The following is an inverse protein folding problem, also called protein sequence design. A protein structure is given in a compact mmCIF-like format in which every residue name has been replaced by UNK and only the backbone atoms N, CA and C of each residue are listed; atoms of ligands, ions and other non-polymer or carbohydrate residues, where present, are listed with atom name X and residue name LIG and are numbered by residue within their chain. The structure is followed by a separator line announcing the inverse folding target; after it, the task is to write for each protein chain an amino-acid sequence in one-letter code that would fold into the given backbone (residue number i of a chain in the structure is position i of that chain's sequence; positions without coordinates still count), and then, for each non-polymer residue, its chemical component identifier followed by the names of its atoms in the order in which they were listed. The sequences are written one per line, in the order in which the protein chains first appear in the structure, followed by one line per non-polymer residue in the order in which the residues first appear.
data_IF_976856445235
#
_entry.id   IF_976856445235
#
_cell.length_a   1.000
_cell.length_b   1.000
_cell.length_c   1.000
_cell.angle_alpha   90.00
_cell.angle_beta   90.00
_cell.angle_gamma   90.00
#
_symmetry.space_group_name_H-M   'P 1'
#
loop_
_entity.id
_entity.type
_entity.pdbx_description
1 polymer ?
2 non-polymer ?
3 non-polymer ?
4 non-polymer ?
5 non-polymer ?
6 water ?
#
# COMPACT_ATOMS: atom_id res chain seq x y z
N UNK A 1 6.04 6.96 16.32
CA UNK A 1 4.86 7.87 16.32
C UNK A 1 4.08 7.74 15.03
N UNK A 2 3.53 8.86 14.53
CA UNK A 2 2.59 8.94 13.39
C UNK A 2 3.24 8.36 12.12
N UNK A 3 4.48 8.76 11.83
CA UNK A 3 5.20 8.32 10.61
C UNK A 3 5.46 6.81 10.65
N UNK A 4 5.89 6.28 11.79
CA UNK A 4 6.05 4.82 11.97
C UNK A 4 4.69 4.12 11.81
N UNK A 5 3.61 4.74 12.28
CA UNK A 5 2.26 4.12 12.16
C UNK A 5 1.85 3.98 10.69
N UNK A 6 2.22 4.94 9.85
CA UNK A 6 1.96 4.85 8.37
C UNK A 6 2.68 3.61 7.86
N UNK A 7 3.96 3.42 8.22
CA UNK A 7 4.77 2.28 7.74
C UNK A 7 4.15 0.96 8.24
N UNK A 8 3.77 0.90 9.51
CA UNK A 8 3.12 -0.29 10.11
C UNK A 8 1.82 -0.60 9.35
N UNK A 9 0.92 0.38 9.16
CA UNK A 9 -0.36 0.12 8.45
C UNK A 9 -0.04 -0.35 7.02
N UNK A 10 0.88 0.30 6.33
CA UNK A 10 1.22 -0.06 4.92
C UNK A 10 1.79 -1.51 4.84
N UNK A 11 2.45 -2.02 5.89
CA UNK A 11 3.05 -3.37 5.90
C UNK A 11 2.01 -4.48 5.94
N UNK A 12 0.72 -4.14 6.18
CA UNK A 12 -0.39 -5.13 6.18
C UNK A 12 -1.70 -4.39 5.89
N UNK A 13 -1.74 -3.68 4.78
CA UNK A 13 -2.72 -2.58 4.56
C UNK A 13 -4.12 -3.15 4.28
N UNK A 14 -4.25 -4.18 3.44
CA UNK A 14 -5.57 -4.79 3.16
C UNK A 14 -6.24 -5.17 4.48
N UNK A 15 -5.56 -5.90 5.36
CA UNK A 15 -6.23 -6.40 6.57
C UNK A 15 -6.47 -5.23 7.54
N UNK A 16 -5.57 -4.25 7.69
CA UNK A 16 -5.85 -3.08 8.57
C UNK A 16 -7.03 -2.28 8.00
N UNK A 17 -7.04 -2.08 6.68
CA UNK A 17 -8.05 -1.29 5.94
C UNK A 17 -9.44 -1.91 6.18
N UNK A 18 -9.57 -3.21 5.95
CA UNK A 18 -10.82 -4.00 6.15
C UNK A 18 -11.25 -4.00 7.62
N UNK A 19 -10.34 -4.29 8.55
CA UNK A 19 -10.75 -4.36 9.99
C UNK A 19 -11.09 -2.95 10.51
N UNK A 20 -10.50 -1.89 9.99
CA UNK A 20 -10.87 -0.53 10.49
C UNK A 20 -12.20 -0.15 9.86
N UNK A 21 -12.38 -0.43 8.58
CA UNK A 21 -13.63 -0.05 7.90
C UNK A 21 -14.79 -0.88 8.49
N UNK A 22 -14.57 -2.16 8.82
CA UNK A 22 -15.61 -3.01 9.46
C UNK A 22 -15.90 -2.43 10.86
N UNK A 23 -14.88 -1.95 11.58
CA UNK A 23 -15.09 -1.33 12.91
C UNK A 23 -16.03 -0.14 12.73
N UNK A 24 -15.80 0.67 11.70
CA UNK A 24 -16.59 1.88 11.39
C UNK A 24 -18.04 1.46 11.09
N UNK A 25 -18.25 0.55 10.14
CA UNK A 25 -19.63 0.13 9.74
C UNK A 25 -20.38 -0.52 10.92
N UNK A 26 -19.69 -1.27 11.77
CA UNK A 26 -20.33 -1.95 12.94
C UNK A 26 -20.63 -0.92 14.03
N UNK A 27 -19.69 0.01 14.27
CA UNK A 27 -19.93 1.11 15.24
C UNK A 27 -21.07 2.03 14.76
N UNK A 28 -21.15 2.33 13.47
CA UNK A 28 -22.13 3.33 12.93
C UNK A 28 -22.97 2.72 11.83
N UNK A 29 -23.94 1.85 12.18
CA UNK A 29 -24.64 1.08 11.17
C UNK A 29 -25.42 1.94 10.15
N UNK A 30 -25.85 3.16 10.53
CA UNK A 30 -26.60 4.08 9.64
C UNK A 30 -25.67 4.52 8.49
N UNK A 31 -24.36 4.48 8.68
CA UNK A 31 -23.36 4.85 7.62
C UNK A 31 -23.44 3.89 6.41
N UNK A 32 -24.16 2.75 6.48
CA UNK A 32 -24.32 1.88 5.28
C UNK A 32 -25.29 2.57 4.28
N UNK A 33 -25.89 3.71 4.64
CA UNK A 33 -26.71 4.57 3.74
C UNK A 33 -25.89 4.89 2.46
N UNK A 34 -24.57 5.03 2.58
CA UNK A 34 -23.65 5.32 1.44
C UNK A 34 -22.99 4.03 0.94
N UNK A 35 -23.39 2.87 1.46
CA UNK A 35 -22.78 1.56 1.10
C UNK A 35 -23.87 0.47 0.99
N UNK A 36 -24.82 0.71 0.09
CA UNK A 36 -26.00 -0.17 -0.17
C UNK A 36 -25.53 -1.61 -0.50
N UNK A 37 -24.34 -1.83 -1.08
CA UNK A 37 -23.95 -3.19 -1.53
C UNK A 37 -23.41 -3.96 -0.31
N UNK A 38 -23.21 -3.30 0.83
CA UNK A 38 -22.59 -3.93 2.02
C UNK A 38 -23.65 -4.39 3.01
N UNK A 39 -24.92 -4.12 2.75
CA UNK A 39 -26.04 -4.39 3.71
C UNK A 39 -26.28 -5.89 3.74
N UNK A 40 -26.72 -6.42 4.88
CA UNK A 40 -27.11 -7.84 5.02
C UNK A 40 -25.92 -8.77 4.87
N UNK A 41 -24.72 -8.33 5.24
CA UNK A 41 -23.48 -9.13 5.08
C UNK A 41 -22.67 -9.11 6.39
N UNK A 42 -22.28 -10.29 6.90
CA UNK A 42 -21.38 -10.45 8.06
C UNK A 42 -20.00 -9.91 7.67
N UNK A 43 -19.12 -9.69 8.65
CA UNK A 43 -17.70 -9.32 8.40
C UNK A 43 -17.10 -10.26 7.35
N UNK A 44 -17.16 -11.58 7.58
CA UNK A 44 -16.53 -12.60 6.69
C UNK A 44 -17.11 -12.48 5.29
N UNK A 45 -18.43 -12.36 5.13
CA UNK A 45 -19.05 -12.24 3.79
C UNK A 45 -18.49 -11.01 3.05
N UNK A 46 -18.46 -9.86 3.71
CA UNK A 46 -17.90 -8.62 3.11
C UNK A 46 -16.46 -8.85 2.64
N UNK A 47 -15.67 -9.57 3.43
CA UNK A 47 -14.25 -9.85 3.08
C UNK A 47 -14.16 -10.62 1.77
N UNK A 48 -15.17 -11.40 1.39
CA UNK A 48 -15.15 -12.26 0.18
C UNK A 48 -15.65 -11.48 -1.05
N UNK A 49 -16.08 -10.24 -0.87
CA UNK A 49 -16.65 -9.45 -1.98
C UNK A 49 -15.51 -8.66 -2.62
N UNK A 50 -15.27 -8.88 -3.92
CA UNK A 50 -14.13 -8.31 -4.67
C UNK A 50 -14.02 -6.79 -4.44
N UNK A 51 -15.11 -6.03 -4.58
CA UNK A 51 -15.05 -4.55 -4.49
C UNK A 51 -14.87 -4.10 -3.04
N UNK A 52 -15.31 -4.89 -2.04
CA UNK A 52 -15.09 -4.57 -0.62
C UNK A 52 -13.59 -4.54 -0.37
N UNK A 53 -12.88 -5.59 -0.75
CA UNK A 53 -11.44 -5.67 -0.51
C UNK A 53 -10.70 -4.60 -1.28
N UNK A 54 -11.02 -4.47 -2.57
CA UNK A 54 -10.28 -3.61 -3.51
C UNK A 54 -10.52 -2.13 -3.17
N UNK A 55 -11.79 -1.72 -3.08
CA UNK A 55 -12.15 -0.31 -2.75
C UNK A 55 -11.55 0.06 -1.37
N UNK A 56 -11.70 -0.81 -0.36
CA UNK A 56 -11.27 -0.50 1.04
C UNK A 56 -9.76 -0.25 1.03
N UNK A 57 -9.00 -1.13 0.34
CA UNK A 57 -7.53 -0.98 0.26
C UNK A 57 -7.19 0.31 -0.51
N UNK A 58 -7.87 0.64 -1.59
CA UNK A 58 -7.57 1.87 -2.37
C UNK A 58 -7.82 3.12 -1.52
N UNK A 59 -8.87 3.10 -0.70
CA UNK A 59 -9.19 4.18 0.25
C UNK A 59 -8.02 4.36 1.22
N UNK A 60 -7.56 3.28 1.83
CA UNK A 60 -6.50 3.35 2.86
C UNK A 60 -5.17 3.65 2.17
N UNK A 61 -5.03 3.23 0.91
CA UNK A 61 -3.85 3.54 0.07
C UNK A 61 -3.74 5.07 0.04
N UNK A 62 -4.80 5.78 -0.35
CA UNK A 62 -4.77 7.26 -0.48
C UNK A 62 -4.73 7.90 0.92
N UNK A 63 -5.50 7.37 1.88
CA UNK A 63 -5.39 7.89 3.25
C UNK A 63 -3.91 7.90 3.69
N UNK A 64 -3.14 6.85 3.44
CA UNK A 64 -1.75 6.75 3.93
C UNK A 64 -0.93 7.79 3.17
N UNK A 65 -1.22 8.04 1.90
CA UNK A 65 -0.54 9.09 1.09
C UNK A 65 -0.81 10.47 1.71
N UNK A 66 -2.07 10.73 2.09
CA UNK A 66 -2.48 12.05 2.69
C UNK A 66 -1.75 12.24 4.03
N UNK A 67 -1.69 11.18 4.84
CA UNK A 67 -0.97 11.20 6.14
C UNK A 67 0.52 11.43 5.91
N UNK A 68 1.11 10.77 4.91
CA UNK A 68 2.57 10.86 4.63
C UNK A 68 2.94 12.29 4.19
N UNK A 69 2.05 12.99 3.49
CA UNK A 69 2.30 14.36 2.94
C UNK A 69 2.01 15.42 4.01
N UNK A 70 1.32 15.05 5.08
CA UNK A 70 0.93 15.91 6.20
C UNK A 70 2.19 16.41 6.94
N UNK A 71 2.06 17.52 7.65
CA UNK A 71 3.08 18.06 8.59
C UNK A 71 2.40 18.19 9.94
N UNK A 72 3.00 17.61 10.98
CA UNK A 72 2.40 17.64 12.34
C UNK A 72 0.92 17.26 12.25
N UNK A 73 0.59 16.26 11.44
CA UNK A 73 -0.77 15.65 11.38
C UNK A 73 -1.75 16.62 10.73
N UNK A 74 -1.25 17.59 9.95
CA UNK A 74 -2.09 18.57 9.22
C UNK A 74 -1.92 18.28 7.74
N UNK A 75 -2.99 17.79 7.05
CA UNK A 75 -2.90 17.37 5.66
C UNK A 75 -2.72 18.60 4.76
N UNK A 76 -2.22 18.40 3.53
CA UNK A 76 -2.10 19.49 2.53
C UNK A 76 -3.50 19.93 2.14
N UNK A 77 -3.64 21.21 1.81
CA UNK A 77 -4.91 21.80 1.33
C UNK A 77 -5.27 21.10 0.02
N UNK A 78 -4.29 20.77 -0.82
CA UNK A 78 -4.54 20.13 -2.15
C UNK A 78 -5.15 18.74 -1.95
N UNK A 79 -4.70 18.01 -0.92
CA UNK A 79 -5.23 16.66 -0.61
C UNK A 79 -6.67 16.81 -0.17
N UNK A 80 -6.95 17.79 0.68
CA UNK A 80 -8.31 18.06 1.21
C UNK A 80 -9.26 18.35 0.04
N UNK A 81 -8.81 19.19 -0.90
CA UNK A 81 -9.64 19.60 -2.06
C UNK A 81 -9.90 18.38 -2.96
N UNK A 82 -8.94 17.47 -3.10
CA UNK A 82 -9.12 16.21 -3.89
C UNK A 82 -10.29 15.43 -3.28
N UNK A 83 -10.26 15.25 -1.97
CA UNK A 83 -11.27 14.48 -1.21
C UNK A 83 -12.65 15.14 -1.32
N UNK A 84 -12.74 16.48 -1.32
CA UNK A 84 -14.03 17.18 -1.48
C UNK A 84 -14.53 16.95 -2.91
N UNK A 85 -13.65 17.07 -3.91
CA UNK A 85 -14.06 17.18 -5.32
C UNK A 85 -14.24 15.81 -5.97
N UNK A 86 -13.71 14.74 -5.39
CA UNK A 86 -13.94 13.37 -5.91
C UNK A 86 -15.45 13.14 -6.13
N UNK A 87 -15.83 12.63 -7.29
CA UNK A 87 -17.26 12.41 -7.64
C UNK A 87 -17.84 11.35 -6.69
N UNK A 88 -17.01 10.40 -6.26
CA UNK A 88 -17.36 9.28 -5.34
C UNK A 88 -17.78 9.84 -3.98
N UNK A 89 -17.42 11.09 -3.69
CA UNK A 89 -17.65 11.76 -2.38
C UNK A 89 -18.78 12.80 -2.46
N UNK A 90 -19.45 12.91 -3.59
CA UNK A 90 -20.51 13.91 -3.86
C UNK A 90 -21.54 13.93 -2.73
N UNK A 91 -21.82 12.79 -2.12
CA UNK A 91 -22.88 12.65 -1.12
C UNK A 91 -22.49 13.04 0.30
N UNK A 92 -21.21 13.27 0.58
CA UNK A 92 -20.67 13.15 1.95
C UNK A 92 -20.66 14.51 2.68
N UNK A 93 -20.65 14.46 4.01
CA UNK A 93 -20.43 15.61 4.91
C UNK A 93 -19.22 15.26 5.78
N UNK A 94 -18.71 16.22 6.56
CA UNK A 94 -17.48 16.06 7.39
C UNK A 94 -17.77 15.02 8.49
N UNK A 95 -19.01 14.94 8.97
CA UNK A 95 -19.45 13.95 9.97
C UNK A 95 -19.12 12.52 9.58
N UNK A 96 -19.26 12.17 8.30
CA UNK A 96 -18.92 10.83 7.77
C UNK A 96 -17.43 10.56 8.07
N UNK A 97 -16.57 11.57 7.88
CA UNK A 97 -15.10 11.42 8.06
C UNK A 97 -14.75 11.34 9.54
N UNK A 98 -15.42 12.14 10.38
CA UNK A 98 -15.20 12.18 11.85
C UNK A 98 -15.42 10.77 12.40
N UNK A 99 -16.52 10.13 12.00
CA UNK A 99 -16.95 8.81 12.49
C UNK A 99 -15.90 7.81 12.08
N UNK A 100 -15.43 7.83 10.82
CA UNK A 100 -14.32 6.94 10.36
C UNK A 100 -13.09 7.10 11.27
N UNK A 101 -12.68 8.33 11.58
CA UNK A 101 -11.45 8.56 12.40
C UNK A 101 -11.72 8.21 13.86
N UNK A 102 -12.96 8.35 14.34
CA UNK A 102 -13.34 7.82 15.69
C UNK A 102 -13.10 6.30 15.69
N UNK A 103 -13.57 5.57 14.69
CA UNK A 103 -13.41 4.10 14.62
C UNK A 103 -11.92 3.73 14.46
N UNK A 104 -11.14 4.49 13.67
CA UNK A 104 -9.69 4.22 13.47
C UNK A 104 -8.98 4.35 14.82
N UNK A 105 -9.27 5.40 15.59
CA UNK A 105 -8.50 5.69 16.83
C UNK A 105 -8.85 4.64 17.91
N UNK A 106 -10.14 4.27 17.99
CA UNK A 106 -10.65 3.21 18.92
C UNK A 106 -10.00 1.88 18.55
N UNK A 107 -9.82 1.60 17.26
CA UNK A 107 -9.15 0.37 16.77
C UNK A 107 -7.70 0.35 17.27
N UNK A 108 -6.99 1.47 17.12
CA UNK A 108 -5.58 1.62 17.54
C UNK A 108 -5.43 1.50 19.07
N UNK A 109 -6.35 2.09 19.84
CA UNK A 109 -6.26 2.10 21.33
C UNK A 109 -6.59 0.70 21.86
N UNK A 110 -7.37 -0.11 21.15
CA UNK A 110 -7.65 -1.52 21.49
C UNK A 110 -6.51 -2.44 21.04
N UNK A 111 -5.69 -2.04 20.07
CA UNK A 111 -4.54 -2.84 19.59
C UNK A 111 -3.50 -2.96 20.73
N UNK A 112 -2.79 -4.08 20.78
CA UNK A 112 -1.66 -4.25 21.71
C UNK A 112 -0.47 -3.46 21.24
N UNK A 113 -0.45 -3.09 19.96
CA UNK A 113 0.63 -2.31 19.30
C UNK A 113 0.62 -0.88 19.83
N UNK A 114 1.81 -0.26 19.82
CA UNK A 114 2.10 1.12 20.28
C UNK A 114 1.80 2.12 19.15
N UNK A 115 0.55 2.14 18.66
CA UNK A 115 0.05 3.17 17.71
C UNK A 115 0.07 4.51 18.45
N UNK A 116 0.44 5.57 17.73
CA UNK A 116 0.33 6.94 18.28
C UNK A 116 -1.13 7.35 18.13
N UNK A 117 -1.98 6.81 19.02
CA UNK A 117 -3.46 6.94 18.89
C UNK A 117 -3.81 8.43 18.86
N UNK A 118 -3.08 9.24 19.61
CA UNK A 118 -3.37 10.69 19.79
C UNK A 118 -3.07 11.44 18.49
N UNK A 119 -1.96 11.09 17.80
CA UNK A 119 -1.56 11.74 16.51
C UNK A 119 -2.66 11.48 15.49
N UNK A 120 -3.24 10.27 15.47
CA UNK A 120 -4.29 9.89 14.50
C UNK A 120 -5.58 10.63 14.82
N UNK A 121 -5.84 10.89 16.10
CA UNK A 121 -7.02 11.67 16.56
C UNK A 121 -6.89 13.10 16.01
N UNK A 122 -5.73 13.72 16.17
CA UNK A 122 -5.47 15.09 15.63
C UNK A 122 -5.58 15.07 14.11
N UNK A 123 -5.04 14.04 13.46
CA UNK A 123 -5.08 13.92 11.99
C UNK A 123 -6.54 13.94 11.54
N UNK A 124 -7.41 13.15 12.17
CA UNK A 124 -8.81 13.07 11.72
C UNK A 124 -9.49 14.42 11.93
N UNK A 125 -9.23 15.09 13.04
CA UNK A 125 -9.82 16.43 13.30
C UNK A 125 -9.21 17.40 12.29
N UNK A 126 -7.88 17.41 12.13
CA UNK A 126 -7.23 18.33 11.16
C UNK A 126 -7.81 18.08 9.76
N UNK A 127 -8.03 16.80 9.39
CA UNK A 127 -8.54 16.47 8.04
C UNK A 127 -9.95 17.05 7.90
N UNK A 128 -10.77 16.97 8.95
CA UNK A 128 -12.20 17.45 8.93
C UNK A 128 -12.18 18.98 8.79
N UNK A 129 -11.27 19.68 9.50
CA UNK A 129 -11.07 21.16 9.36
C UNK A 129 -10.67 21.51 7.92
N UNK A 130 -9.77 20.73 7.31
CA UNK A 130 -9.30 21.00 5.93
C UNK A 130 -10.43 20.71 4.95
N UNK A 131 -11.25 19.69 5.20
CA UNK A 131 -12.33 19.27 4.26
C UNK A 131 -13.39 20.39 4.22
N UNK A 132 -13.72 20.90 5.41
CA UNK A 132 -14.64 22.04 5.63
C UNK A 132 -14.11 23.29 4.89
N UNK A 133 -12.83 23.60 5.08
CA UNK A 133 -12.16 24.76 4.44
C UNK A 133 -12.26 24.65 2.91
N UNK A 134 -12.14 23.43 2.37
CA UNK A 134 -12.15 23.14 0.93
C UNK A 134 -13.57 22.98 0.37
N UNK A 135 -14.61 23.18 1.18
CA UNK A 135 -16.00 23.33 0.70
C UNK A 135 -16.89 22.12 0.96
N UNK A 136 -16.49 21.18 1.82
CA UNK A 136 -17.38 20.06 2.25
C UNK A 136 -18.34 20.59 3.32
N UNK A 137 -19.63 20.25 3.19
CA UNK A 137 -20.68 20.63 4.17
C UNK A 137 -20.60 19.70 5.38
N UNK B 1 7.86 12.12 -12.58
CA UNK B 1 9.15 11.49 -12.31
C UNK B 1 9.00 10.39 -11.27
N UNK B 2 10.10 10.07 -10.61
CA UNK B 2 10.20 8.91 -9.68
C UNK B 2 9.20 9.06 -8.52
N UNK B 3 9.15 10.22 -7.88
CA UNK B 3 8.27 10.47 -6.67
C UNK B 3 6.80 10.25 -7.06
N UNK B 4 6.38 10.77 -8.21
CA UNK B 4 5.01 10.58 -8.74
C UNK B 4 4.76 9.10 -9.03
N UNK B 5 5.73 8.37 -9.59
CA UNK B 5 5.56 6.93 -9.91
C UNK B 5 5.35 6.16 -8.61
N UNK B 6 6.00 6.57 -7.53
CA UNK B 6 5.76 5.88 -6.23
C UNK B 6 4.27 6.08 -5.89
N UNK B 7 3.68 7.26 -6.11
CA UNK B 7 2.25 7.54 -5.78
C UNK B 7 1.35 6.72 -6.70
N UNK B 8 1.68 6.61 -7.98
CA UNK B 8 0.85 5.87 -8.98
C UNK B 8 0.84 4.40 -8.54
N UNK B 9 2.02 3.83 -8.27
CA UNK B 9 2.14 2.41 -7.89
C UNK B 9 1.40 2.19 -6.56
N UNK B 10 1.66 3.03 -5.55
CA UNK B 10 1.05 2.88 -4.19
C UNK B 10 -0.48 3.00 -4.29
N UNK B 11 -0.97 3.75 -5.29
CA UNK B 11 -2.40 3.98 -5.53
C UNK B 11 -3.17 2.70 -5.78
N UNK B 12 -2.58 1.80 -6.59
CA UNK B 12 -3.17 0.49 -6.97
C UNK B 12 -2.14 -0.63 -6.70
N UNK B 13 -1.56 -0.63 -5.50
CA UNK B 13 -0.27 -1.33 -5.29
C UNK B 13 -0.39 -2.82 -5.65
N UNK B 14 -1.48 -3.47 -5.24
CA UNK B 14 -1.59 -4.94 -5.37
C UNK B 14 -1.60 -5.33 -6.85
N UNK B 15 -2.34 -4.60 -7.70
CA UNK B 15 -2.41 -4.86 -9.17
C UNK B 15 -1.04 -4.67 -9.83
N UNK B 16 -0.38 -3.56 -9.58
CA UNK B 16 0.99 -3.30 -10.11
C UNK B 16 1.94 -4.39 -9.59
N UNK B 17 1.93 -4.64 -8.28
CA UNK B 17 2.80 -5.65 -7.61
C UNK B 17 2.65 -7.01 -8.32
N UNK B 18 1.42 -7.52 -8.43
CA UNK B 18 1.09 -8.79 -9.15
C UNK B 18 1.52 -8.77 -10.62
N UNK B 19 1.17 -7.74 -11.40
CA UNK B 19 1.48 -7.63 -12.87
C UNK B 19 2.99 -7.66 -13.09
N UNK B 20 3.76 -6.87 -12.34
CA UNK B 20 5.24 -6.76 -12.54
C UNK B 20 5.89 -8.10 -12.12
N UNK B 21 5.49 -8.69 -10.99
CA UNK B 21 6.09 -9.96 -10.50
C UNK B 21 5.81 -11.09 -11.50
N UNK B 22 4.60 -11.13 -12.07
CA UNK B 22 4.24 -12.13 -13.12
C UNK B 22 5.08 -11.88 -14.37
N UNK B 23 5.30 -10.64 -14.79
CA UNK B 23 6.19 -10.31 -15.94
C UNK B 23 7.60 -10.85 -15.64
N UNK B 24 8.06 -10.65 -14.41
CA UNK B 24 9.35 -11.20 -13.91
C UNK B 24 9.37 -12.73 -14.05
N UNK B 25 8.41 -13.45 -13.49
CA UNK B 25 8.46 -14.95 -13.47
C UNK B 25 8.36 -15.52 -14.90
N UNK B 26 7.55 -14.90 -15.77
CA UNK B 26 7.35 -15.37 -17.17
C UNK B 26 8.60 -15.06 -17.99
N UNK B 27 9.23 -13.90 -17.77
CA UNK B 27 10.45 -13.53 -18.54
C UNK B 27 11.60 -14.45 -18.13
N UNK B 28 11.71 -14.76 -16.84
CA UNK B 28 12.83 -15.55 -16.26
C UNK B 28 12.28 -16.77 -15.54
N UNK B 29 11.86 -17.84 -16.27
CA UNK B 29 11.23 -19.02 -15.66
C UNK B 29 12.11 -19.77 -14.65
N UNK B 30 13.43 -19.84 -14.88
CA UNK B 30 14.42 -20.47 -13.96
C UNK B 30 14.34 -19.78 -12.59
N UNK B 31 13.79 -18.56 -12.49
CA UNK B 31 13.65 -17.82 -11.20
C UNK B 31 12.62 -18.50 -10.30
N UNK B 32 11.83 -19.44 -10.83
CA UNK B 32 10.84 -20.20 -9.99
C UNK B 32 11.54 -21.23 -9.09
N UNK B 33 12.85 -21.41 -9.23
CA UNK B 33 13.69 -22.22 -8.31
C UNK B 33 13.64 -21.64 -6.89
N UNK B 34 13.42 -20.33 -6.73
CA UNK B 34 13.22 -19.64 -5.41
C UNK B 34 11.75 -19.64 -5.00
N UNK B 35 10.84 -20.06 -5.88
CA UNK B 35 9.38 -20.14 -5.58
C UNK B 35 8.84 -21.46 -6.14
N UNK B 36 9.13 -22.56 -5.43
CA UNK B 36 8.74 -23.94 -5.82
C UNK B 36 7.20 -24.02 -5.91
N UNK B 37 6.52 -23.31 -4.99
CA UNK B 37 5.06 -23.31 -4.69
C UNK B 37 4.23 -22.68 -5.82
N UNK B 38 4.87 -21.92 -6.70
CA UNK B 38 4.24 -21.16 -7.82
C UNK B 38 4.39 -21.93 -9.14
N UNK B 39 5.15 -23.05 -9.14
CA UNK B 39 5.37 -23.88 -10.35
C UNK B 39 4.04 -24.52 -10.78
N UNK B 40 3.88 -24.72 -12.10
CA UNK B 40 2.74 -25.46 -12.71
C UNK B 40 1.45 -24.66 -12.63
N UNK B 41 1.55 -23.34 -12.48
CA UNK B 41 0.38 -22.45 -12.27
C UNK B 41 0.40 -21.30 -13.27
N UNK B 42 -0.77 -21.00 -13.84
CA UNK B 42 -1.00 -19.88 -14.77
C UNK B 42 -1.04 -18.58 -13.96
N UNK B 43 -0.98 -17.45 -14.65
CA UNK B 43 -1.08 -16.13 -13.98
C UNK B 43 -2.34 -16.13 -13.13
N UNK B 44 -3.51 -16.46 -13.69
CA UNK B 44 -4.83 -16.21 -13.04
C UNK B 44 -4.98 -17.14 -11.81
N UNK B 45 -4.42 -18.36 -11.90
CA UNK B 45 -4.34 -19.36 -10.79
C UNK B 45 -3.51 -18.79 -9.63
N UNK B 46 -2.35 -18.21 -9.94
CA UNK B 46 -1.46 -17.54 -8.95
C UNK B 46 -2.25 -16.43 -8.23
N UNK B 47 -2.95 -15.60 -9.01
CA UNK B 47 -3.81 -14.49 -8.49
C UNK B 47 -4.84 -15.04 -7.50
N UNK B 48 -5.19 -16.32 -7.59
CA UNK B 48 -6.28 -16.92 -6.79
C UNK B 48 -5.74 -17.43 -5.45
N UNK B 49 -4.42 -17.36 -5.23
CA UNK B 49 -3.76 -17.90 -4.00
C UNK B 49 -3.55 -16.75 -3.02
N UNK B 50 -4.06 -16.89 -1.79
CA UNK B 50 -4.11 -15.80 -0.80
C UNK B 50 -2.73 -15.19 -0.59
N UNK B 51 -1.69 -16.03 -0.46
CA UNK B 51 -0.31 -15.60 -0.09
C UNK B 51 0.43 -14.99 -1.29
N UNK B 52 0.07 -15.37 -2.52
CA UNK B 52 0.61 -14.75 -3.75
C UNK B 52 0.29 -13.24 -3.71
N UNK B 53 -0.98 -12.89 -3.54
CA UNK B 53 -1.41 -11.49 -3.52
C UNK B 53 -0.90 -10.73 -2.30
N UNK B 54 -0.95 -11.37 -1.13
CA UNK B 54 -0.52 -10.77 0.17
C UNK B 54 1.00 -10.55 0.14
N UNK B 55 1.77 -11.58 -0.18
CA UNK B 55 3.25 -11.53 -0.16
C UNK B 55 3.73 -10.55 -1.24
N UNK B 56 3.21 -10.64 -2.47
CA UNK B 56 3.68 -9.81 -3.61
C UNK B 56 3.44 -8.32 -3.28
N UNK B 57 2.30 -7.97 -2.67
CA UNK B 57 2.04 -6.56 -2.30
C UNK B 57 3.07 -6.13 -1.25
N UNK B 58 3.34 -7.01 -0.26
CA UNK B 58 4.25 -6.66 0.87
C UNK B 58 5.68 -6.50 0.36
N UNK B 59 6.08 -7.30 -0.63
CA UNK B 59 7.36 -7.10 -1.38
C UNK B 59 7.34 -5.69 -1.96
N UNK B 60 6.29 -5.35 -2.70
CA UNK B 60 6.24 -4.07 -3.44
C UNK B 60 6.09 -2.91 -2.45
N UNK B 61 5.45 -3.12 -1.30
CA UNK B 61 5.33 -2.10 -0.23
C UNK B 61 6.74 -1.77 0.29
N UNK B 62 7.58 -2.77 0.51
CA UNK B 62 8.94 -2.51 1.03
C UNK B 62 9.74 -1.81 -0.08
N UNK B 63 9.62 -2.26 -1.33
CA UNK B 63 10.28 -1.61 -2.47
C UNK B 63 9.93 -0.10 -2.54
N UNK B 64 8.67 0.29 -2.31
CA UNK B 64 8.22 1.70 -2.41
C UNK B 64 8.73 2.50 -1.20
N UNK B 65 8.81 1.88 -0.03
CA UNK B 65 9.47 2.45 1.17
C UNK B 65 10.94 2.75 0.85
N UNK B 66 11.66 1.80 0.23
CA UNK B 66 13.11 1.99 -0.08
C UNK B 66 13.25 3.06 -1.18
N UNK B 67 12.40 2.97 -2.21
CA UNK B 67 12.34 3.95 -3.32
C UNK B 67 12.13 5.35 -2.71
N UNK B 68 11.20 5.50 -1.78
CA UNK B 68 10.85 6.85 -1.27
C UNK B 68 11.94 7.39 -0.33
N UNK B 69 12.73 6.55 0.33
CA UNK B 69 13.83 7.00 1.26
C UNK B 69 15.10 7.30 0.45
N UNK B 70 15.13 6.92 -0.84
CA UNK B 70 16.27 7.11 -1.75
C UNK B 70 16.47 8.61 -2.00
N UNK B 71 17.72 9.03 -2.23
CA UNK B 71 18.08 10.33 -2.81
C UNK B 71 18.55 10.10 -4.22
N UNK B 72 17.95 10.76 -5.22
CA UNK B 72 18.43 10.72 -6.62
C UNK B 72 18.48 9.24 -7.08
N UNK B 73 17.54 8.41 -6.64
CA UNK B 73 17.43 6.98 -7.03
C UNK B 73 18.61 6.16 -6.45
N UNK B 74 19.27 6.66 -5.42
CA UNK B 74 20.30 5.90 -4.64
C UNK B 74 19.70 5.50 -3.30
N UNK B 75 19.45 4.18 -3.07
CA UNK B 75 18.81 3.72 -1.84
C UNK B 75 19.77 3.91 -0.65
N UNK B 76 19.21 4.01 0.56
CA UNK B 76 19.99 4.02 1.82
C UNK B 76 20.72 2.69 1.96
N UNK B 77 21.98 2.75 2.37
CA UNK B 77 22.82 1.57 2.72
C UNK B 77 22.11 0.73 3.78
N UNK B 78 21.44 1.37 4.74
CA UNK B 78 20.70 0.67 5.83
C UNK B 78 19.55 -0.15 5.21
N UNK B 79 18.85 0.39 4.19
CA UNK B 79 17.78 -0.35 3.48
C UNK B 79 18.37 -1.54 2.73
N UNK B 80 19.51 -1.37 2.06
CA UNK B 80 20.17 -2.46 1.30
C UNK B 80 20.55 -3.58 2.30
N UNK B 81 21.07 -3.20 3.47
CA UNK B 81 21.45 -4.12 4.57
C UNK B 81 20.23 -4.93 5.00
N UNK B 82 19.08 -4.29 5.20
CA UNK B 82 17.78 -4.94 5.54
C UNK B 82 17.48 -6.05 4.52
N UNK B 83 17.60 -5.76 3.23
CA UNK B 83 17.29 -6.76 2.17
C UNK B 83 18.32 -7.89 2.15
N UNK B 84 19.60 -7.65 2.49
CA UNK B 84 20.64 -8.71 2.51
C UNK B 84 20.37 -9.67 3.69
N UNK B 85 20.06 -9.09 4.85
CA UNK B 85 19.97 -9.78 6.16
C UNK B 85 18.61 -10.49 6.27
N UNK B 86 17.67 -10.23 5.36
CA UNK B 86 16.34 -10.88 5.39
C UNK B 86 16.52 -12.38 5.19
N UNK B 87 15.98 -13.13 6.18
CA UNK B 87 15.95 -14.62 6.22
C UNK B 87 15.53 -15.14 4.85
N UNK B 88 14.39 -14.67 4.35
CA UNK B 88 13.76 -15.12 3.08
C UNK B 88 14.68 -14.78 1.88
N UNK B 89 15.75 -14.00 2.10
CA UNK B 89 16.69 -13.63 1.02
C UNK B 89 17.99 -14.41 1.12
N UNK B 90 18.07 -15.36 2.06
CA UNK B 90 19.28 -16.15 2.34
C UNK B 90 19.83 -16.72 1.04
N UNK B 91 18.93 -17.13 0.14
CA UNK B 91 19.32 -17.86 -1.09
C UNK B 91 19.96 -16.99 -2.17
N UNK B 92 19.74 -15.66 -2.14
CA UNK B 92 19.77 -14.81 -3.36
C UNK B 92 21.15 -14.22 -3.68
N UNK B 93 21.38 -13.89 -4.94
CA UNK B 93 22.49 -13.00 -5.37
C UNK B 93 21.88 -11.74 -5.99
N UNK B 94 22.71 -10.75 -6.31
CA UNK B 94 22.24 -9.43 -6.84
C UNK B 94 21.56 -9.66 -8.20
N UNK B 95 21.98 -10.68 -8.94
CA UNK B 95 21.36 -11.13 -10.20
C UNK B 95 19.85 -11.31 -10.12
N UNK B 96 19.38 -11.89 -9.02
CA UNK B 96 17.93 -12.09 -8.72
C UNK B 96 17.20 -10.73 -8.82
N UNK B 97 17.75 -9.70 -8.17
CA UNK B 97 17.21 -8.32 -8.10
C UNK B 97 17.32 -7.59 -9.45
N UNK B 98 18.47 -7.72 -10.13
CA UNK B 98 18.69 -7.11 -11.48
C UNK B 98 17.61 -7.58 -12.44
N UNK B 99 17.25 -8.86 -12.42
CA UNK B 99 16.21 -9.43 -13.34
C UNK B 99 14.83 -8.87 -12.96
N UNK B 100 14.53 -8.73 -11.66
CA UNK B 100 13.26 -8.12 -11.20
C UNK B 100 13.13 -6.70 -11.79
N UNK B 101 14.20 -5.90 -11.70
CA UNK B 101 14.16 -4.48 -12.13
C UNK B 101 14.14 -4.40 -13.65
N UNK B 102 14.78 -5.32 -14.36
CA UNK B 102 14.67 -5.40 -15.85
C UNK B 102 13.17 -5.58 -16.16
N UNK B 103 12.52 -6.55 -15.50
CA UNK B 103 11.09 -6.83 -15.73
C UNK B 103 10.32 -5.54 -15.41
N UNK B 104 10.68 -4.86 -14.31
CA UNK B 104 9.92 -3.68 -13.83
C UNK B 104 10.02 -2.54 -14.86
N UNK B 105 11.22 -2.28 -15.35
CA UNK B 105 11.49 -1.21 -16.35
C UNK B 105 10.77 -1.54 -17.66
N UNK B 106 10.89 -2.77 -18.14
CA UNK B 106 10.19 -3.20 -19.37
C UNK B 106 8.67 -2.99 -19.23
N UNK B 107 8.06 -3.34 -18.09
CA UNK B 107 6.61 -3.14 -17.87
C UNK B 107 6.28 -1.63 -17.96
N UNK B 108 7.12 -0.78 -17.35
CA UNK B 108 6.87 0.67 -17.32
C UNK B 108 6.95 1.25 -18.75
N UNK B 109 7.93 0.78 -19.54
CA UNK B 109 8.17 1.25 -20.93
C UNK B 109 6.96 0.87 -21.77
N UNK B 110 6.37 -0.31 -21.53
CA UNK B 110 5.23 -0.84 -22.33
C UNK B 110 3.93 -0.18 -21.91
N UNK B 111 3.76 0.21 -20.64
CA UNK B 111 2.45 0.76 -20.17
C UNK B 111 2.13 2.06 -20.93
N UNK B 112 0.83 2.40 -20.99
CA UNK B 112 0.40 3.67 -21.62
C UNK B 112 0.85 4.87 -20.80
N UNK B 113 1.28 4.65 -19.56
CA UNK B 113 1.46 5.75 -18.58
C UNK B 113 2.87 6.33 -18.66
N UNK B 114 3.00 7.60 -18.25
CA UNK B 114 4.27 8.39 -18.31
C UNK B 114 5.11 8.09 -17.06
N UNK B 115 5.47 6.82 -16.89
CA UNK B 115 6.40 6.35 -15.83
C UNK B 115 7.80 6.84 -16.24
N UNK B 116 8.59 7.25 -15.25
CA UNK B 116 10.01 7.66 -15.40
C UNK B 116 10.87 6.39 -15.43
N UNK B 117 10.81 5.66 -16.55
CA UNK B 117 11.47 4.34 -16.71
C UNK B 117 12.99 4.46 -16.46
N UNK B 118 13.59 5.56 -16.90
CA UNK B 118 15.04 5.78 -16.71
C UNK B 118 15.38 5.88 -15.22
N UNK B 119 14.54 6.57 -14.43
CA UNK B 119 14.76 6.65 -12.94
C UNK B 119 14.67 5.27 -12.29
N UNK B 120 13.72 4.41 -12.71
CA UNK B 120 13.56 3.06 -12.13
C UNK B 120 14.73 2.17 -12.55
N UNK B 121 15.24 2.35 -13.78
CA UNK B 121 16.44 1.62 -14.28
C UNK B 121 17.64 1.98 -13.39
N UNK B 122 17.88 3.27 -13.16
CA UNK B 122 18.96 3.78 -12.28
C UNK B 122 18.76 3.26 -10.85
N UNK B 123 17.52 3.28 -10.33
CA UNK B 123 17.22 2.84 -8.94
C UNK B 123 17.64 1.37 -8.82
N UNK B 124 17.20 0.56 -9.77
CA UNK B 124 17.53 -0.87 -9.87
C UNK B 124 19.03 -1.11 -9.83
N UNK B 125 19.80 -0.42 -10.70
CA UNK B 125 21.27 -0.53 -10.77
C UNK B 125 21.87 -0.11 -9.40
N UNK B 126 21.35 0.96 -8.82
CA UNK B 126 21.92 1.53 -7.56
C UNK B 126 21.62 0.60 -6.38
N UNK B 127 20.46 -0.05 -6.41
CA UNK B 127 20.07 -1.08 -5.40
C UNK B 127 21.00 -2.28 -5.54
N UNK B 128 21.20 -2.79 -6.77
CA UNK B 128 22.13 -3.95 -6.99
C UNK B 128 23.49 -3.59 -6.36
N UNK B 129 24.01 -2.41 -6.67
CA UNK B 129 25.29 -1.90 -6.13
C UNK B 129 25.23 -1.86 -4.58
N UNK B 130 24.19 -1.25 -4.00
CA UNK B 130 24.05 -1.14 -2.52
C UNK B 130 23.97 -2.56 -1.90
N UNK B 131 23.26 -3.48 -2.53
CA UNK B 131 23.15 -4.87 -2.00
C UNK B 131 24.53 -5.50 -1.96
N UNK B 132 25.32 -5.35 -3.03
CA UNK B 132 26.72 -5.86 -3.10
C UNK B 132 27.53 -5.25 -1.96
N UNK B 133 27.44 -3.92 -1.79
CA UNK B 133 28.13 -3.16 -0.71
C UNK B 133 27.70 -3.63 0.68
N UNK B 134 26.44 -4.04 0.85
CA UNK B 134 25.91 -4.56 2.14
C UNK B 134 26.08 -6.07 2.26
N UNK B 135 26.68 -6.71 1.25
CA UNK B 135 27.32 -8.03 1.37
C UNK B 135 26.52 -9.13 0.73
N UNK B 136 25.62 -8.84 -0.20
CA UNK B 136 25.02 -9.88 -1.08
C UNK B 136 26.08 -10.32 -2.10
N UNK B 137 26.17 -11.63 -2.34
CA UNK B 137 26.97 -12.19 -3.45
C UNK B 137 26.34 -11.85 -4.79
X LIG C 1 -14.53 6.02 -2.91
X LIG C 1 -10.60 7.76 -0.60
X LIG C 1 -13.27 8.71 3.33
X LIG C 1 -17.21 7.18 0.93
X LIG C 1 -13.22 6.35 -2.57
X LIG C 1 -12.08 6.01 -3.37
X LIG C 1 -10.98 6.51 -2.73
X LIG C 1 -11.42 7.16 -1.55
X LIG C 1 -9.57 6.36 -3.26
X LIG C 1 -12.04 5.24 -4.69
X LIG C 1 -12.11 3.72 -4.40
X LIG C 1 -12.15 2.79 -5.62
X LIG C 1 -11.60 1.67 -5.63
X LIG C 1 -12.75 3.10 -6.65
X LIG C 1 -11.01 8.18 0.69
X LIG C 1 -10.11 8.63 1.71
X LIG C 1 -10.84 8.88 2.82
X LIG C 1 -12.23 8.57 2.44
X LIG C 1 -8.62 8.77 1.58
X LIG C 1 -10.46 9.42 4.16
X LIG C 1 -9.27 9.96 4.44
X LIG C 1 -14.59 8.34 3.04
X LIG C 1 -15.65 8.29 3.96
X LIG C 1 -16.78 7.85 3.27
X LIG C 1 -16.37 7.64 1.93
X LIG C 1 -15.56 8.65 5.42
X LIG C 1 -18.16 7.57 3.74
X LIG C 1 -18.53 7.47 5.02
X LIG C 1 -16.75 6.76 -0.30
X LIG C 1 -17.68 6.11 -1.24
X LIG C 1 -16.96 5.75 -2.31
X LIG C 1 -15.57 6.21 -2.00
X LIG C 1 -19.17 5.88 -1.03
X LIG C 1 -17.46 5.11 -3.59
X LIG C 1 -18.17 3.77 -3.45
X LIG C 1 -17.14 2.75 -3.08
X LIG C 1 -15.92 2.91 -3.40
X LIG C 1 -17.51 1.76 -2.42
X LIG C 1 -12.80 7.05 -1.45
X LIG C 1 -12.25 8.16 1.16
X LIG C 1 -15.02 7.95 1.82
X LIG C 1 -15.51 6.81 -0.78
X LIG C 1 -13.97 7.58 0.08
X LIG D 1 -14.18 4.41 3.22
X LIG D 1 -14.59 3.44 2.14
X LIG D 1 -14.28 2.09 2.22
X LIG D 1 -14.67 1.20 1.23
X LIG D 1 -15.31 3.86 1.05
X LIG D 1 -15.68 2.99 0.04
X LIG D 1 -15.38 1.64 0.13
X LIG D 1 -15.79 0.79 -0.85
X LIG E 1 5.94 11.53 14.64
X LIG E 1 6.87 10.72 15.37
X LIG E 1 6.35 12.90 14.74
X LIG E 1 4.62 11.39 15.20
X LIG E 1 5.92 11.12 13.26
X LIG F 1 -26.98 -5.71 8.49
X LIG F 1 -27.70 -5.24 9.62
X LIG F 1 -25.71 -5.05 8.41
X LIG F 1 -27.72 -5.41 7.29
X LIG F 1 -26.75 -7.11 8.60
X LIG G 1 9.95 -12.42 0.84
X LIG G 1 10.94 -7.68 0.02
X LIG G 1 13.37 -8.91 -4.03
X LIG G 1 12.74 -13.60 -2.98
X LIG G 1 9.99 -11.04 0.90
X LIG G 1 9.24 -10.28 1.83
X LIG G 1 9.50 -8.97 1.61
X LIG G 1 10.44 -8.88 0.55
X LIG G 1 8.89 -7.83 2.43
X LIG G 1 8.28 -10.79 2.88
X LIG G 1 6.97 -11.18 2.21
X LIG G 1 5.96 -11.78 3.20
X LIG G 1 4.92 -11.16 3.50
X LIG G 1 6.13 -12.90 3.72
X LIG G 1 11.67 -7.63 -1.17
X LIG G 1 12.01 -6.39 -1.83
X LIG G 1 12.68 -6.73 -2.99
X LIG G 1 12.74 -8.21 -3.00
X LIG G 1 11.69 -4.99 -1.37
X LIG G 1 13.32 -5.86 -4.01
X LIG G 1 13.57 -4.56 -3.84
X LIG G 1 13.41 -10.29 -4.12
X LIG G 1 13.89 -11.03 -5.24
X LIG G 1 13.73 -12.38 -4.92
X LIG G 1 13.11 -12.43 -3.62
X LIG G 1 14.49 -10.46 -6.49
X LIG G 1 13.99 -13.57 -5.75
X LIG G 1 14.15 -13.53 -7.06
X LIG G 1 11.91 -13.61 -1.85
X LIG G 1 11.38 -14.89 -1.34
X LIG G 1 10.60 -14.57 -0.30
X LIG G 1 10.66 -13.09 -0.16
X LIG G 1 11.64 -16.27 -1.90
X LIG G 1 9.85 -15.56 0.58
X LIG G 1 8.73 -16.28 -0.17
X LIG G 1 7.52 -15.38 -0.32
X LIG G 1 7.39 -14.31 0.35
X LIG G 1 6.63 -15.72 -1.12
X LIG G 1 10.75 -10.15 0.12
X LIG G 1 12.13 -8.66 -1.89
X LIG G 1 12.94 -11.14 -3.17
X LIG G 1 11.48 -12.55 -1.13
X LIG G 1 11.91 -10.70 -1.42
X LIG H 1 10.17 -10.71 -5.47
X LIG H 1 9.00 -11.42 -4.83
X LIG H 1 9.19 -12.29 -3.77
X LIG H 1 8.14 -12.94 -3.16
X LIG H 1 7.71 -11.21 -5.26
X LIG H 1 6.63 -11.86 -4.67
X LIG H 1 6.84 -12.73 -3.61
X LIG H 1 5.80 -13.38 -3.01
X LIG I 1 2.57 9.27 -14.04
X LIG I 1 1.42 9.51 -13.23
X LIG I 1 3.14 7.90 -13.89
X LIG I 1 3.48 7.53 -12.56
#
# INVERSE_FOLDING_TARGET
GFKQDIATLRGDLRTYAQDIFLAFLNKYPDEKRNFKNYVGKSDQELKSMAKFGDHTEKVFNLMMEVADRATDCVPLASDASTLVQMKQHSGLTTGNFEKLFVALVEYMRASGQSFDSQSWDRFGKNLVSALSSAGMK
GFKQDIATLRGDLRTYAQDIFLAFLNKYPDEKRNFKNYVGKSDQELKSMAKFGDHTEKVFNLMMEVADRATDCVPLASDASTLVQMKQHSGLTTGNFEKLFVALVEYMRASGQSFDSQSWDRFGKNLVSALSSAGMK
HEM CHA CHB CHC CHD C1A C2A C3A C4A CMA CAA CBA CGA O1A O2A C1B C2B C3B C4B CMB CAB CBB C1C C2C C3C C4C CMC CAC CBC C1D C2D C3D C4D CMD CAD CBD CGD O1D O2D NA NB NC ND FE
PCR CB CG CD1 CE1 CD2 CE2 CZ OH
SO4 S O1 O2 O3 O4
SO4 S O1 O2 O3 O4
HEM CHA CHB CHC CHD C1A C2A C3A C4A CMA CAA CBA CGA O1A O2A C1B C2B C3B C4B CMB CAB CBB C1C C2C C3C C4C CMC CAC CBC C1D C2D C3D C4D CMD CAD CBD CGD O1D O2D NA NB NC ND FE
PCR CB CG CD1 CE1 CD2 CE2 CZ OH
EDO C1 O1 C2 O2
#
